data_IF_207155317954
#
_entry.id   IF_207155317954
#
_cell.length_a   1.000
_cell.length_b   1.000
_cell.length_c   1.000
_cell.angle_alpha   90.00
_cell.angle_beta   90.00
_cell.angle_gamma   90.00
#
_symmetry.space_group_name_H-M   'P 1'
#
loop_
_entity.id
_entity.type
_entity.pdbx_description
1 polymer ?
#
# COMPACT_ATOMS: atom_id res chain seq x y z
N UNK A 1 -0.59 11.84 18.62
CA UNK A 1 -0.12 11.71 20.09
C UNK A 1 -0.54 11.26 21.09
N UNK A 2 0.39 10.62 21.72
CA UNK A 2 -0.13 10.29 23.54
C UNK A 2 0.49 10.60 24.68
N UNK A 3 0.19 12.01 24.81
CA UNK A 3 1.32 12.66 25.82
C UNK A 3 0.94 12.48 27.09
N UNK A 4 -0.60 11.80 27.63
CA UNK A 4 -0.95 11.75 28.91
C UNK A 4 -1.39 10.56 29.16
N UNK A 5 -2.12 9.88 30.34
CA UNK A 5 -3.08 9.24 30.91
C UNK A 5 -4.51 9.42 29.35
N UNK A 6 -4.79 10.21 29.71
CA UNK A 6 -6.26 10.30 28.86
C UNK A 6 -6.17 10.58 26.93
N UNK A 7 -5.10 10.88 26.64
CA UNK A 7 -4.90 10.73 25.45
C UNK A 7 -4.72 8.92 25.29
N UNK A 8 -4.07 8.42 25.97
CA UNK A 8 -3.37 6.91 25.99
C UNK A 8 -4.64 6.20 26.36
N UNK A 9 -5.97 6.33 26.81
CA UNK A 9 -6.86 5.95 27.12
C UNK A 9 -7.92 5.77 26.22
N UNK A 10 -7.92 7.13 24.96
CA UNK A 10 -8.14 7.31 23.98
C UNK A 10 -7.93 6.24 22.67
N UNK A 11 -6.60 6.19 22.48
CA UNK A 11 -5.42 5.31 22.13
C UNK A 11 -6.15 3.69 22.45
N UNK A 12 -5.89 3.36 23.78
CA UNK A 12 -6.33 2.30 23.89
C UNK A 12 -7.78 1.59 23.49
N UNK A 13 -9.03 2.72 23.74
CA UNK A 13 -10.08 2.10 23.05
C UNK A 13 -10.16 2.20 21.88
N UNK A 14 -9.37 2.86 20.82
CA UNK A 14 -9.40 2.66 19.08
C UNK A 14 -8.59 0.86 18.79
N UNK A 15 -7.51 0.64 19.95
CA UNK A 15 -7.21 -0.48 19.84
C UNK A 15 -7.67 -1.70 20.13
N UNK A 16 -8.81 -1.78 21.06
CA UNK A 16 -9.79 -2.45 21.35
C UNK A 16 -11.55 -2.41 20.35
N UNK A 17 -11.51 -1.34 19.35
CA UNK A 17 -12.35 -1.10 18.14
C UNK A 17 -11.93 -1.90 16.82
N UNK A 18 -10.20 -2.61 17.28
CA UNK A 18 -9.53 -2.91 15.55
C UNK A 18 -10.69 -4.00 15.54
N UNK A 19 -11.03 -5.01 16.23
CA UNK A 19 -11.86 -6.32 15.73
C UNK A 19 -13.14 -6.25 14.96
N UNK A 20 -13.62 -5.29 14.82
CA UNK A 20 -14.72 -4.36 14.57
C UNK A 20 -14.12 -3.57 13.27
N UNK A 21 -13.01 -3.26 12.76
CA UNK A 21 -13.02 -2.60 11.60
C UNK A 21 -12.48 -3.73 10.77
N UNK A 22 -11.80 -4.64 11.23
CA UNK A 22 -11.11 -5.44 10.63
C UNK A 22 -12.58 -6.84 9.72
N UNK A 23 -13.66 -6.55 10.90
CA UNK A 23 -14.85 -7.59 10.41
C UNK A 23 -15.50 -6.92 9.33
N UNK A 24 -15.47 -5.56 9.27
CA UNK A 24 -16.40 -4.48 8.42
C UNK A 24 -15.33 -4.65 6.93
N UNK A 25 -13.75 -4.62 6.96
CA UNK A 25 -13.25 -4.89 6.08
C UNK A 25 -13.72 -5.84 5.04
N UNK A 26 -13.53 -7.45 6.33
CA UNK A 26 -13.39 -8.08 5.24
C UNK A 26 -14.77 -8.37 4.82
N UNK A 27 -15.62 -7.76 5.36
CA UNK A 27 -17.19 -8.07 4.45
C UNK A 27 -17.21 -7.31 3.14
N UNK A 28 -16.36 -5.81 3.25
CA UNK A 28 -16.68 -4.99 2.14
C UNK A 28 -15.91 -5.95 1.05
N UNK A 29 -14.33 -6.66 1.38
CA UNK A 29 -13.43 -7.38 0.38
C UNK A 29 -14.33 -8.23 -0.15
N UNK A 30 -15.45 -8.87 0.71
CA UNK A 30 -16.25 -10.39 0.36
C UNK A 30 -17.25 -9.57 -0.49
N UNK A 31 -17.70 -8.89 -0.41
CA UNK A 31 -18.74 -7.78 -1.44
C UNK A 31 -17.91 -7.32 -2.62
N UNK A 32 -16.60 -7.02 -2.97
CA UNK A 32 -15.75 -6.89 -3.88
C UNK A 32 -15.51 -8.04 -4.98
N UNK A 33 -15.25 -9.20 -4.09
CA UNK A 33 -15.10 -10.42 -4.73
C UNK A 33 -16.78 -11.17 -5.76
N UNK A 34 -17.83 -10.86 -5.22
CA UNK A 34 -19.01 -11.33 -5.96
C UNK A 34 -19.26 -11.02 -6.39
N UNK A 35 -18.59 -9.38 -6.81
CA UNK A 35 -18.54 -8.16 -7.83
C UNK A 35 -17.69 -8.28 -8.97
N UNK A 36 -16.70 -9.35 -8.89
CA UNK A 36 -15.26 -8.97 -9.67
C UNK A 36 -14.78 -8.19 -9.64
N UNK A 37 -14.19 -7.37 -8.51
CA UNK A 37 -13.56 -6.03 -8.46
C UNK A 37 -12.56 -6.64 -7.53
N UNK A 38 -11.62 -7.50 -8.01
CA UNK A 38 -10.72 -8.02 -7.29
C UNK A 38 -9.15 -7.85 -7.91
N UNK A 39 -8.10 -7.47 -6.81
CA UNK A 39 -6.82 -7.09 -7.30
C UNK A 39 -5.83 -8.29 -8.66
N UNK A 40 -5.20 -8.10 -9.06
CA UNK A 40 -3.91 -9.39 -9.10
C UNK A 40 -3.45 -9.74 -8.34
N UNK A 41 -3.50 -11.25 -8.29
CA UNK A 41 -2.74 -12.17 -7.28
C UNK A 41 -1.49 -11.85 -6.99
N UNK A 42 -0.58 -11.45 -7.83
CA UNK A 42 0.74 -11.04 -7.35
C UNK A 42 1.00 -10.19 -6.21
N UNK A 43 0.06 -8.98 -6.54
CA UNK A 43 -0.07 -8.13 -6.04
C UNK A 43 -0.05 -8.43 -4.33
N UNK A 44 -0.84 -8.96 -4.35
CA UNK A 44 -1.81 -10.00 -2.78
C UNK A 44 -0.59 -10.61 -1.92
N UNK A 45 -0.33 -11.68 -2.79
CA UNK A 45 1.33 -12.62 -2.76
C UNK A 45 2.34 -11.67 -1.73
N UNK A 46 2.68 -10.71 -2.91
CA UNK A 46 3.72 -9.85 -2.37
C UNK A 46 3.54 -9.03 -0.79
N UNK A 47 2.34 -8.29 -0.38
CA UNK A 47 1.81 -8.16 0.60
C UNK A 47 1.63 -8.88 1.92
N UNK A 48 1.62 -10.31 1.52
CA UNK A 48 1.15 -11.24 3.07
C UNK A 48 2.48 -11.39 3.78
N UNK A 49 3.37 -11.05 3.49
CA UNK A 49 4.69 -10.91 4.40
C UNK A 49 4.78 -9.75 4.80
N UNK A 50 4.01 -8.46 4.79
CA UNK A 50 4.29 -7.56 5.25
C UNK A 50 2.87 -7.49 6.57
N UNK A 51 1.58 -8.40 6.35
CA UNK A 51 1.08 -8.31 7.81
C UNK A 51 2.06 -9.53 8.81
N UNK A 52 2.62 -10.70 8.11
CA UNK A 52 3.00 -11.82 8.83
C UNK A 52 4.22 -10.74 9.85
N UNK A 53 4.67 -9.92 9.48
CA UNK A 53 6.07 -8.80 9.89
C UNK A 53 5.29 -7.98 11.00
N UNK A 54 4.05 -7.69 10.67
CA UNK A 54 3.61 -7.03 12.18
C UNK A 54 3.03 -8.20 13.23
N UNK A 55 2.54 -9.10 13.20
CA UNK A 55 1.92 -9.82 14.39
C UNK A 55 2.90 -10.57 14.74
N UNK A 56 4.16 -10.91 14.10
CA UNK A 56 5.20 -11.44 14.37
C UNK A 56 6.44 -10.70 15.32
N UNK A 57 6.27 -9.54 15.39
CA UNK A 57 6.68 -8.84 16.34
C UNK A 57 6.76 -8.59 17.30
N UNK A 58 7.47 -8.41 18.76
CA UNK A 58 7.22 -8.58 19.62
C UNK A 58 6.56 -7.57 20.32
N UNK A 59 5.35 -7.35 20.87
CA UNK A 59 4.48 -6.42 21.54
C UNK A 59 5.21 -4.96 21.69
N UNK A 60 6.22 -5.28 22.60
CA UNK A 60 7.20 -3.64 23.32
C UNK A 60 7.78 -3.25 22.31
N UNK A 61 8.60 -3.88 21.22
CA UNK A 61 8.69 -3.81 20.27
C UNK A 61 7.79 -3.30 18.72
N UNK A 62 6.87 -3.23 18.88
CA UNK A 62 5.52 -3.09 17.96
C UNK A 62 5.61 -1.07 17.59
N UNK A 63 5.09 -1.15 16.11
CA UNK A 63 4.97 0.13 16.00
C UNK A 63 4.15 0.94 16.35
N UNK A 64 3.07 -0.19 17.28
CA UNK A 64 1.79 0.71 18.16
C UNK A 64 2.13 0.87 19.37
N UNK A 65 3.48 0.49 19.58
CA UNK A 65 3.75 0.80 20.85
C UNK A 65 4.91 1.48 21.34
N UNK A 66 5.76 1.67 20.31
CA UNK A 66 7.28 2.69 20.18
C UNK A 66 7.29 3.95 21.09
N UNK A 67 6.16 4.69 20.59
CA UNK A 67 5.70 6.20 21.01
C UNK A 67 5.20 6.26 22.41
N UNK A 68 5.19 5.30 22.85
CA UNK A 68 5.01 5.43 24.48
C UNK A 68 5.67 4.59 25.54
N UNK A 69 6.71 3.70 24.73
CA UNK A 69 7.56 2.98 25.60
C UNK A 69 8.76 3.99 26.69
N UNK A 70 8.69 5.47 25.78
CA UNK A 70 9.80 5.97 26.75
C UNK A 70 9.59 6.91 27.34
N UNK A 71 7.80 7.05 26.88
CA UNK A 71 6.66 8.34 28.31
C UNK A 71 6.45 8.18 29.78
N UNK A 72 6.67 9.14 30.36
CA UNK A 72 6.85 8.72 31.69
C UNK A 72 5.70 9.62 32.43
N UNK A 73 4.36 10.28 31.00
CA UNK A 73 3.40 10.91 31.84
C UNK A 73 2.31 9.89 31.38
N UNK A 74 2.49 8.41 31.35
CA UNK A 74 2.00 7.70 30.34
C UNK A 74 1.97 6.37 32.04
N UNK A 75 0.89 6.22 33.09
CA UNK A 75 1.06 4.95 33.77
C UNK A 75 1.03 3.70 33.73
N UNK A 76 1.84 3.03 34.20
CA UNK A 76 2.49 1.88 33.92
C UNK A 76 1.29 0.93 33.87
N UNK A 77 -0.05 1.06 34.83
CA UNK A 77 -0.73 0.33 34.83
C UNK A 77 -1.34 0.47 33.16
N UNK A 78 -1.87 1.78 32.48
CA UNK A 78 -2.11 1.93 31.16
C UNK A 78 -1.23 1.35 30.15
N UNK A 79 0.02 1.48 30.06
CA UNK A 79 0.99 1.12 29.36
C UNK A 79 0.82 -0.74 29.25
N UNK A 80 0.72 -1.07 30.19
CA UNK A 80 0.36 -2.67 30.03
C UNK A 80 -0.92 -3.20 29.59
N UNK A 81 -1.87 -2.42 29.67
CA UNK A 81 -3.59 -2.42 29.29
C UNK A 81 -3.45 -2.30 27.37
N UNK A 82 -2.52 -1.35 27.15
CA UNK A 82 -2.17 -0.77 25.55
C UNK A 82 -1.43 -2.56 25.36
N UNK A 83 -0.21 -2.96 25.64
CA UNK A 83 0.31 -4.19 25.61
C UNK A 83 -0.59 -5.11 24.84
N UNK A 84 -0.98 -5.07 26.19
CA UNK A 84 -2.39 -6.71 26.55
C UNK A 84 -3.22 -6.15 24.85
N UNK A 85 -3.94 -5.21 24.38
CA UNK A 85 -4.96 -5.10 23.42
C UNK A 85 -4.38 -4.95 22.34
N UNK A 86 -2.59 -4.34 21.95
CA UNK A 86 -1.95 -4.78 20.70
C UNK A 86 -1.87 -6.49 20.70
N UNK A 87 -1.98 -6.91 21.45
CA UNK A 87 -1.50 -8.45 21.47
C UNK A 87 -2.78 -9.62 21.07
N UNK A 88 -3.57 -8.77 21.97
CA UNK A 88 -5.51 -9.70 22.22
C UNK A 88 -6.16 -8.94 21.06
N UNK A 89 -6.22 -7.72 21.01
CA UNK A 89 -7.44 -7.51 19.81
C UNK A 89 -6.22 -6.96 18.30
N UNK A 90 -5.09 -6.00 18.16
CA UNK A 90 -4.57 -5.51 17.14
C UNK A 90 -3.51 -7.07 16.34
N UNK A 91 -3.17 -7.81 16.87
CA UNK A 91 -1.97 -8.94 16.81
C UNK A 91 -3.37 -10.14 16.11
N UNK A 92 -3.74 -10.70 17.02
CA UNK A 92 -5.07 -11.71 16.50
C UNK A 92 -6.15 -11.06 15.36
N UNK A 93 -6.06 -10.17 15.47
CA UNK A 93 -7.16 -9.53 14.16
C UNK A 93 -6.15 -9.01 12.87
N UNK A 94 -4.76 -8.98 13.18
CA UNK A 94 -3.92 -8.73 11.55
C UNK A 94 -3.83 -10.44 11.02
N UNK A 95 -3.48 -11.28 12.15
CA UNK A 95 -3.38 -12.60 11.67
C UNK A 95 -4.96 -13.03 11.25
N UNK A 96 -6.00 -12.87 11.57
CA UNK A 96 -7.11 -13.23 10.90
C UNK A 96 -7.22 -12.47 9.58
N UNK A 97 -6.79 -10.96 9.38
CA UNK A 97 -7.07 -10.86 8.14
C UNK A 97 -6.03 -11.25 7.20
N UNK A 98 -4.61 -11.85 7.73
CA UNK A 98 -3.89 -12.51 7.00
C UNK A 98 -4.54 -13.83 6.44
N UNK A 99 -4.85 -14.57 7.07
CA UNK A 99 -6.17 -15.98 7.29
C UNK A 99 -6.98 -15.64 6.11
N UNK A 100 -7.73 -14.63 6.25
CA UNK A 100 -8.67 -14.31 5.39
C UNK A 100 -8.41 -14.03 3.89
N UNK A 101 -7.43 -13.10 3.83
CA UNK A 101 -6.18 -13.10 2.45
C UNK A 101 -6.14 -13.81 1.45
N UNK A 102 -4.94 -14.84 2.80
CA UNK A 102 -4.51 -16.17 1.74
C UNK A 102 -5.14 -16.85 1.32
N UNK A 103 -6.33 -17.49 2.58
CA UNK A 103 -7.35 -18.74 1.91
C UNK A 103 -8.61 -18.58 1.13
N UNK A 104 -9.07 -17.51 1.13
CA UNK A 104 -10.52 -16.46 0.68
C UNK A 104 -10.47 -15.44 -0.40
N UNK A 105 -9.15 -14.71 -0.49
CA UNK A 105 -9.18 -13.70 -0.87
C UNK A 105 -8.59 -13.51 -2.44
N UNK A 106 -7.35 -14.48 -2.12
CA UNK A 106 -5.93 -14.88 -3.02
C UNK A 106 -6.62 -15.96 -3.73
N UNK A 107 -7.28 -16.91 -3.73
CA UNK A 107 -7.77 -17.89 -5.08
C UNK A 107 -8.87 -16.58 -5.57
N UNK A 108 -9.84 -15.95 -4.92
CA UNK A 108 -10.46 -15.03 -5.86
C UNK A 108 -9.39 -14.01 -6.61
N UNK A 109 -8.84 -13.50 -7.05
CA UNK A 109 -7.80 -12.99 -7.35
C UNK A 109 -7.37 -13.15 -8.72
N UNK A 110 -7.67 -12.17 -9.78
CA UNK A 110 -7.58 -11.94 -11.17
C UNK A 110 -6.16 -12.57 -11.27
N UNK A 111 -5.34 -13.16 -12.54
CA UNK A 111 -4.29 -13.51 -13.05
C UNK A 111 -3.89 -11.95 -13.80
N UNK A 112 -4.72 -11.34 -14.28
CA UNK A 112 -4.10 -10.42 -15.45
C UNK A 112 -4.10 -9.19 -14.50
N UNK A 113 -2.92 -8.40 -15.25
CA UNK A 113 -2.50 -6.97 -14.18
C UNK A 113 -3.19 -6.07 -14.70
N UNK A 114 -3.77 -5.64 -15.64
CA UNK A 114 -4.02 -4.52 -16.14
C UNK A 114 -5.17 -4.45 -15.81
N UNK A 115 -6.29 -3.34 -15.44
CA UNK A 115 -7.79 -2.98 -15.00
C UNK A 115 -8.76 -3.66 -16.20
N UNK A 116 -8.28 -3.53 -17.23
CA UNK A 116 -9.02 -4.36 -18.36
C UNK A 116 -9.71 -5.86 -18.11
N UNK A 117 -9.21 -6.15 -17.66
CA UNK A 117 -9.74 -7.79 -17.02
C UNK A 117 -10.78 -7.74 -15.51
N UNK A 118 -10.79 -6.66 -15.51
CA UNK A 118 -12.21 -6.31 -14.37
C UNK A 118 -13.43 -5.77 -14.58
N UNK A 119 -14.18 -6.07 -14.43
CA UNK A 119 -15.84 -5.40 -14.88
C UNK A 119 -16.09 -4.11 -15.23
N UNK A 120 -16.26 -3.66 -16.66
CA UNK A 120 -16.15 -2.04 -17.18
C UNK A 120 -14.51 -1.63 -17.37
N UNK A 121 -13.31 -3.15 -16.91
CA UNK A 121 -12.31 -1.84 -16.62
C UNK A 121 -11.77 -1.46 -17.55
N UNK A 122 -12.52 -1.35 -19.15
CA UNK A 122 -11.73 -0.58 -20.25
C UNK A 122 -12.19 0.84 -19.98
N UNK A 123 -13.64 0.70 -19.61
CA UNK A 123 -14.57 2.18 -19.47
C UNK A 123 -14.27 2.69 -18.16
N UNK A 124 -13.71 2.31 -17.29
CA UNK A 124 -13.13 2.80 -16.15
C UNK A 124 -11.56 3.70 -16.60
N UNK A 125 -10.95 2.53 -17.10
CA UNK A 125 -9.53 3.34 -17.72
C UNK A 125 -9.87 4.75 -18.15
N UNK A 126 -10.45 4.46 -19.31
CA UNK A 126 -11.02 5.49 -20.15
C UNK A 126 -11.48 6.61 -19.51
N UNK A 127 -12.35 6.59 -18.25
CA UNK A 127 -13.11 7.53 -17.62
C UNK A 127 -11.55 8.26 -16.64
N UNK A 128 -10.40 7.33 -15.91
CA UNK A 128 -9.73 7.70 -14.82
C UNK A 128 -8.62 8.69 -16.22
N UNK A 129 -8.43 8.13 -17.29
CA UNK A 129 -7.69 8.95 -18.65
C UNK A 129 -7.82 10.08 -18.65
N UNK A 130 -9.42 10.34 -19.18
CA UNK A 130 -10.25 12.01 -18.93
C UNK A 130 -9.98 12.59 -17.60
N UNK A 131 -10.06 12.00 -16.55
CA UNK A 131 -10.23 12.40 -15.37
C UNK A 131 -8.96 13.10 -14.68
N UNK A 132 -7.70 12.32 -14.68
CA UNK A 132 -6.09 12.96 -14.64
C UNK A 132 -5.59 13.31 -15.60
N UNK A 133 -5.74 13.63 -16.66
CA UNK A 133 -5.15 14.66 -17.87
C UNK A 133 -6.06 15.85 -18.34
N UNK A 134 -7.48 15.80 -17.99
CA UNK A 134 -8.43 16.75 -18.41
C UNK A 134 -8.49 16.76 -19.27
N UNK A 135 -8.43 16.16 -20.54
CA UNK A 135 -8.58 16.35 -21.62
C UNK A 135 -9.43 14.62 -22.00
N UNK A 136 -10.08 14.62 -23.23
CA UNK A 136 -10.63 13.45 -24.36
C UNK A 136 -9.68 13.16 -24.62
N UNK A 137 -8.59 12.15 -24.37
CA UNK A 137 -7.74 10.98 -25.21
C UNK A 137 -8.27 9.71 -24.91
N UNK A 138 -7.69 9.01 -25.91
CA UNK A 138 -7.92 7.47 -26.04
C UNK A 138 -6.79 6.96 -25.10
N UNK A 139 -6.79 6.00 -24.37
CA UNK A 139 -5.84 5.08 -24.10
C UNK A 139 -4.64 4.88 -24.76
N UNK A 140 -4.73 4.62 -26.35
CA UNK A 140 -3.80 4.84 -27.65
C UNK A 140 -3.20 5.86 -27.59
N UNK A 141 -3.70 7.25 -27.30
CA UNK A 141 -3.50 8.59 -28.03
C UNK A 141 -2.31 9.14 -27.05
N UNK A 142 -2.95 8.46 -25.35
CA UNK A 142 -1.84 8.53 -24.42
C UNK A 142 -0.42 8.04 -24.31
N UNK A 143 -0.71 6.78 -24.37
CA UNK A 143 0.37 5.37 -25.08
C UNK A 143 1.51 5.85 -25.94
N UNK A 144 1.15 6.36 -26.96
CA UNK A 144 1.66 6.91 -28.31
C UNK A 144 2.62 7.95 -28.02
N UNK A 145 1.63 9.28 -27.25
CA UNK A 145 2.08 10.31 -26.94
C UNK A 145 3.33 9.86 -25.71
N UNK A 146 3.18 8.97 -24.84
CA UNK A 146 4.40 9.19 -24.29
C UNK A 146 5.61 7.83 -24.94
N UNK A 147 5.55 7.29 -25.68
CA UNK A 147 6.19 6.55 -26.55
C UNK A 147 7.09 7.95 -27.50
N UNK A 148 6.49 8.82 -28.30
CA UNK A 148 7.05 10.14 -28.96
C UNK A 148 7.98 10.77 -27.94
N UNK A 149 7.56 11.63 -26.64
CA UNK A 149 8.05 12.34 -25.92
C UNK A 149 9.57 11.30 -24.77
N UNK A 150 9.28 9.70 -24.71
CA UNK A 150 10.43 9.15 -24.46
C UNK A 150 11.63 8.89 -25.15
N UNK A 151 11.34 8.96 -26.54
CA UNK A 151 12.37 9.24 -27.51
C UNK A 151 12.57 10.47 -27.37
N UNK A 152 12.03 11.61 -28.12
CA UNK A 152 12.45 12.78 -27.84
C UNK A 152 13.33 13.75 -26.32
N UNK A 153 12.96 13.17 -25.53
CA UNK A 153 13.73 13.44 -24.28
C UNK A 153 15.50 12.86 -24.22
N UNK A 154 15.15 10.85 -24.72
CA UNK A 154 16.48 10.11 -24.93
C UNK A 154 17.11 11.02 -26.03
N UNK A 155 16.75 11.53 -26.74
CA UNK A 155 17.39 12.44 -28.13
C UNK A 155 18.25 13.43 -27.07
N UNK A 156 17.41 14.50 -26.71
CA UNK A 156 17.69 14.94 -25.81
C UNK A 156 18.85 14.84 -24.48
N UNK A 157 18.67 13.97 -23.97
CA UNK A 157 19.91 13.63 -22.82
C UNK A 157 21.22 13.05 -24.23
N UNK A 158 20.83 12.55 -24.93
CA UNK A 158 22.22 11.85 -26.01
C UNK A 158 23.10 13.56 -26.27
N UNK A 159 22.31 14.21 -26.80
CA UNK A 159 22.66 15.60 -27.37
C UNK A 159 23.60 16.44 -26.32
N UNK A 160 22.80 16.34 -25.03
CA UNK A 160 23.64 17.21 -23.70
C UNK A 160 24.77 16.54 -23.36
N UNK A 161 24.61 14.95 -24.00
CA UNK A 161 25.77 14.19 -23.41
C UNK A 161 27.53 14.53 -24.07
N UNK A 162 27.25 14.85 -25.87
CA UNK A 162 27.66 14.65 -26.77
C UNK A 162 28.42 16.15 -26.55
N UNK A 163 27.62 17.47 -26.21
CA UNK A 163 27.79 18.50 -26.11
C UNK A 163 28.85 18.61 -24.70
N UNK A 164 28.89 18.24 -23.68
CA UNK A 164 29.81 17.63 -22.18
C UNK A 164 30.98 16.97 -22.36
N UNK A 165 31.05 16.58 -24.14
CA UNK A 165 32.13 15.24 -24.31
C UNK A 165 32.19 14.20 -23.73
N UNK A 166 31.47 14.26 -23.26
CA UNK A 166 31.05 12.60 -22.25
C UNK A 166 31.60 11.42 -23.36
N UNK A 167 32.02 10.64 -23.06
CA UNK A 167 31.98 9.53 -23.85
C UNK A 167 31.62 8.13 -23.16
N UNK A 168 30.44 8.02 -22.77
CA UNK A 168 29.72 6.52 -23.17
C UNK A 168 28.23 6.73 -23.03
N UNK A 169 27.43 5.69 -22.67
CA UNK A 169 26.03 5.74 -22.68
C UNK A 169 25.42 6.91 -21.50
N UNK A 170 24.05 7.08 -22.17
CA UNK A 170 23.10 7.40 -20.83
C UNK A 170 23.11 6.88 -19.58
N UNK A 171 23.49 5.52 -19.63
CA UNK A 171 23.02 4.56 -18.14
C UNK A 171 24.47 5.39 -17.26
N UNK A 172 25.71 5.65 -17.84
CA UNK A 172 27.17 5.75 -17.51
C UNK A 172 27.45 7.19 -17.19
N UNK A 173 26.84 7.88 -18.20
CA UNK A 173 26.81 9.38 -17.28
C UNK A 173 25.69 9.50 -16.37
N UNK A 174 24.42 9.02 -16.26
CA UNK A 174 23.43 8.97 -14.60
C UNK A 174 24.74 8.67 -13.13
N UNK A 175 25.62 7.23 -13.83
CA UNK A 175 26.12 7.31 -13.00
C UNK A 175 27.22 8.05 -12.39
N UNK A 176 28.13 8.71 -13.49
CA UNK A 176 28.94 9.71 -13.37
C UNK A 176 28.30 10.96 -12.65
N UNK A 177 27.10 11.20 -12.79
CA UNK A 177 26.53 12.69 -12.06
C UNK A 177 25.75 11.97 -10.46
N UNK A 178 25.96 10.87 -9.90
CA UNK A 178 25.86 10.00 -8.48
C UNK A 178 27.10 10.24 -7.67
#
# INVERSE_FOLDING_TARGET
>A
PCANDEEAEKYLNRLEGFPKQVTDTIDNIRSGIKLGLVMPDFIIEQTLPQFESIYNTNTVDSIFYQKLKSNNDISSVLKHKILNAISNSVYSEFKRFYDFVKNEYLPSCRKEAGIWSMPDGSERYQYLINDYTTVKLTPDEVHETGLREAERITGEMERVIKELKFSGSINEFNNYLR
#
